data_IF_080714781333
#
_entry.id   IF_080714781333
#
_cell.length_a   1.000
_cell.length_b   1.000
_cell.length_c   1.000
_cell.angle_alpha   90.00
_cell.angle_beta   90.00
_cell.angle_gamma   90.00
#
_symmetry.space_group_name_H-M   'P 1'
#
loop_
_entity.id
_entity.type
_entity.pdbx_description
1 polymer ?
#
# COMPACT_ATOMS: atom_id res chain seq x y z
N UNK A 1 -4.20 -0.93 5.00
CA UNK A 1 -3.53 0.30 5.93
C UNK A 1 -2.68 0.08 7.36
N UNK A 2 -1.03 -0.09 6.37
CA UNK A 2 -0.27 -0.17 7.45
C UNK A 2 1.02 0.12 6.49
N UNK A 3 1.13 1.64 7.44
CA UNK A 3 2.17 2.49 6.99
C UNK A 3 3.66 2.47 8.67
N UNK A 4 3.70 1.47 8.48
CA UNK A 4 5.03 1.50 9.92
C UNK A 4 6.01 1.22 9.36
N UNK A 5 6.81 2.53 9.64
CA UNK A 5 8.28 3.11 9.21
C UNK A 5 8.52 3.76 10.04
N UNK A 6 9.65 2.75 10.99
CA UNK A 6 10.35 3.41 12.08
C UNK A 6 11.28 5.04 11.76
N UNK A 7 10.72 5.35 12.80
CA UNK A 7 11.74 7.16 12.79
C UNK A 7 13.36 6.43 12.78
N UNK A 8 13.44 6.62 11.56
CA UNK A 8 14.98 6.35 11.13
C UNK A 8 15.54 7.41 11.68
N UNK A 9 16.30 7.66 12.84
CA UNK A 9 16.84 9.12 13.54
C UNK A 9 18.11 9.14 12.89
N UNK A 10 18.52 9.40 11.42
CA UNK A 10 19.45 9.09 11.00
C UNK A 10 19.76 10.14 9.69
N UNK A 11 18.83 10.78 9.72
CA UNK A 11 19.03 11.68 8.36
C UNK A 11 17.83 12.81 8.61
N UNK A 12 18.22 14.20 7.93
CA UNK A 12 17.26 15.59 8.62
C UNK A 12 16.54 15.84 7.94
N UNK A 13 15.83 14.84 7.17
CA UNK A 13 14.73 15.30 6.32
C UNK A 13 13.82 13.62 5.67
N UNK A 14 13.13 13.33 7.36
CA UNK A 14 12.18 12.36 6.71
C UNK A 14 11.13 12.35 6.65
N UNK A 15 9.99 12.69 5.80
CA UNK A 15 8.78 12.64 5.29
C UNK A 15 8.00 11.24 5.84
N UNK A 16 7.34 10.92 6.74
CA UNK A 16 5.96 10.19 6.58
C UNK A 16 4.68 10.94 6.07
N UNK A 17 4.00 10.21 4.85
CA UNK A 17 2.52 10.55 4.38
C UNK A 17 1.88 9.49 4.80
N UNK A 18 0.44 9.53 5.37
CA UNK A 18 -0.69 8.94 5.80
C UNK A 18 -1.62 9.43 4.57
N UNK A 19 -2.21 8.16 3.93
CA UNK A 19 -3.34 8.64 2.73
C UNK A 19 -4.38 8.04 3.58
N UNK A 20 -5.65 9.03 3.74
CA UNK A 20 -6.98 8.83 3.93
C UNK A 20 -7.69 8.92 2.88
N UNK A 21 -8.35 6.88 2.20
CA UNK A 21 -8.96 7.07 1.54
C UNK A 21 -10.80 6.84 1.29
N UNK A 22 -11.42 7.13 0.41
CA UNK A 22 -12.75 7.79 1.07
C UNK A 22 -13.52 6.82 0.15
N UNK A 23 -13.20 5.83 -0.12
CA UNK A 23 -13.81 4.59 -1.10
C UNK A 23 -14.92 3.44 -0.07
N UNK A 24 -13.98 3.43 1.40
CA UNK A 24 -14.45 2.28 1.55
C UNK A 24 -15.99 3.23 2.80
N UNK A 25 -17.00 2.32 3.14
CA UNK A 25 -18.29 2.87 3.40
C UNK A 25 -18.51 1.52 4.16
N UNK A 26 -18.83 1.62 5.61
CA UNK A 26 -18.97 0.64 6.86
C UNK A 26 -20.42 0.48 6.62
N UNK A 27 -21.33 1.04 6.17
CA UNK A 27 -22.81 0.66 6.11
C UNK A 27 -23.01 -0.69 4.28
N UNK A 28 -21.93 -0.47 3.68
CA UNK A 28 -22.16 -0.94 2.22
C UNK A 28 -21.22 -2.41 2.14
N UNK A 29 -19.66 -1.63 2.62
CA UNK A 29 -18.95 -2.75 2.66
C UNK A 29 -18.30 -3.77 3.33
N UNK A 30 -18.53 -5.11 2.78
CA UNK A 30 -17.69 -6.19 3.92
C UNK A 30 -16.84 -5.93 4.70
N UNK A 31 -16.47 -6.06 5.97
CA UNK A 31 -15.67 -6.08 6.85
C UNK A 31 -15.71 -6.90 7.88
N UNK A 32 -14.51 -7.57 8.47
CA UNK A 32 -14.09 -8.01 9.82
C UNK A 32 -14.44 -7.05 10.91
N UNK A 33 -15.27 -7.16 11.95
CA UNK A 33 -16.21 -5.89 13.04
C UNK A 33 -15.13 -5.90 13.81
N UNK A 34 -13.90 -6.70 14.12
CA UNK A 34 -12.94 -6.69 15.17
C UNK A 34 -11.77 -5.86 14.90
N UNK A 35 -11.43 -5.80 13.45
CA UNK A 35 -10.69 -5.20 13.20
C UNK A 35 -10.94 -3.68 12.94
N UNK A 36 -12.54 -3.51 12.28
CA UNK A 36 -13.64 -2.12 12.31
C UNK A 36 -13.02 -1.32 14.05
N UNK A 37 -13.51 -2.17 14.83
CA UNK A 37 -13.44 -1.54 16.58
C UNK A 37 -11.57 -1.37 16.71
N UNK A 38 -10.64 -2.19 16.66
CA UNK A 38 -9.38 -2.14 16.83
C UNK A 38 -9.00 -0.40 15.82
N UNK A 39 -9.55 -0.68 14.78
CA UNK A 39 -8.90 0.39 14.24
C UNK A 39 -9.74 2.21 14.63
N UNK A 40 -10.89 1.84 15.03
CA UNK A 40 -11.42 2.88 15.70
C UNK A 40 -10.91 3.36 16.80
N UNK A 41 -10.36 2.60 17.61
CA UNK A 41 -9.51 2.70 18.47
C UNK A 41 -8.32 3.13 18.40
N UNK A 42 -7.50 3.01 16.76
CA UNK A 42 -6.50 3.50 17.12
C UNK A 42 -6.23 4.58 16.08
N UNK A 43 -7.72 5.66 16.31
CA UNK A 43 -7.84 6.82 15.60
C UNK A 43 -8.60 6.77 14.62
N UNK A 44 -8.77 5.95 13.64
CA UNK A 44 -9.29 5.94 12.57
C UNK A 44 -11.12 6.53 12.49
N UNK A 45 -11.38 7.35 11.80
CA UNK A 45 -12.41 8.17 11.33
C UNK A 45 -13.30 8.02 10.41
N UNK A 46 -14.28 6.77 10.10
CA UNK A 46 -14.36 6.29 8.63
C UNK A 46 -15.28 7.00 8.04
N UNK A 47 -16.06 8.14 9.07
CA UNK A 47 -17.23 9.23 8.29
C UNK A 47 -16.49 10.08 7.91
N UNK A 48 -15.19 10.55 8.43
CA UNK A 48 -14.24 11.48 8.06
C UNK A 48 -13.72 11.43 6.89
N UNK A 49 -13.11 10.12 6.42
CA UNK A 49 -12.47 9.36 5.61
C UNK A 49 -13.70 9.26 4.62
N UNK A 50 -14.73 8.99 4.65
CA UNK A 50 -16.00 8.88 3.70
C UNK A 50 -15.98 10.37 3.17
N UNK A 51 -16.39 11.35 4.00
CA UNK A 51 -16.32 12.77 3.70
C UNK A 51 -15.28 13.37 2.75
N UNK A 52 -14.13 13.39 3.17
CA UNK A 52 -13.22 14.68 2.90
C UNK A 52 -11.82 13.54 2.48
N UNK A 53 -11.79 12.15 2.73
CA UNK A 53 -10.60 11.35 2.03
C UNK A 53 -10.83 11.58 0.34
N UNK A 54 -9.24 11.17 0.04
CA UNK A 54 -8.75 10.89 -1.59
C UNK A 54 -9.79 10.13 -1.88
N UNK A 55 -10.49 9.96 -3.19
CA UNK A 55 -10.59 9.05 -3.97
C UNK A 55 -9.65 8.34 -4.63
N UNK A 56 -9.89 7.08 -4.40
CA UNK A 56 -8.32 5.98 -5.17
C UNK A 56 -8.60 6.08 -6.64
N UNK A 57 -9.14 6.46 -7.20
CA UNK A 57 -8.68 6.84 -8.74
C UNK A 57 -8.49 8.21 -8.44
N UNK A 58 -8.58 9.51 -7.77
CA UNK A 58 -7.62 9.91 -7.83
C UNK A 58 -6.19 9.92 -7.06
N UNK A 59 -6.11 9.08 -6.07
CA UNK A 59 -4.60 8.66 -5.36
C UNK A 59 -3.81 7.83 -6.59
N UNK A 60 -4.67 7.38 -7.39
CA UNK A 60 -3.78 6.38 -8.55
C UNK A 60 -3.00 7.12 -9.82
N UNK A 61 -4.12 8.05 -9.88
CA UNK A 61 -3.42 9.30 -11.07
C UNK A 61 -2.81 9.91 -10.45
N UNK A 62 -2.05 10.25 -9.22
CA UNK A 62 -1.82 10.79 -8.36
C UNK A 62 -0.26 9.86 -8.65
N UNK A 63 -0.08 8.91 -8.37
CA UNK A 63 1.49 7.79 -8.33
C UNK A 63 1.47 7.64 -9.84
N UNK A 64 0.93 8.05 -10.89
CA UNK A 64 1.03 8.16 -11.97
C UNK A 64 1.56 9.17 -12.66
N UNK A 65 1.17 10.64 -12.11
CA UNK A 65 1.64 11.76 -12.50
C UNK A 65 3.14 12.03 -11.84
N UNK A 66 2.96 11.41 -10.46
CA UNK A 66 4.78 11.48 -10.02
C UNK A 66 5.65 10.50 -10.19
N UNK A 67 5.36 9.57 -11.04
CA UNK A 67 5.98 8.72 -11.24
C UNK A 67 6.81 7.58 -10.76
N UNK A 68 5.47 7.15 -9.77
CA UNK A 68 5.46 6.03 -9.03
C UNK A 68 5.41 4.71 -9.11
N UNK A 69 4.54 4.64 -10.44
CA UNK A 69 4.61 3.63 -10.88
C UNK A 69 5.35 3.40 -12.50
N UNK A 70 5.31 2.27 -12.74
CA UNK A 70 6.31 1.66 -14.30
C UNK A 70 7.22 1.77 -14.16
N UNK A 71 7.69 1.30 -12.92
CA UNK A 71 9.23 1.21 -12.53
C UNK A 71 9.83 0.40 -13.62
N UNK A 72 9.45 -0.88 -13.73
CA UNK A 72 10.14 -1.72 -14.93
C UNK A 72 10.50 -1.41 -15.50
N UNK A 73 10.48 0.17 -16.06
CA UNK A 73 11.39 0.57 -17.28
C UNK A 73 12.64 0.98 -16.97
N UNK A 74 12.82 1.41 -15.82
CA UNK A 74 14.13 1.93 -15.31
C UNK A 74 13.70 3.73 -15.70
N UNK A 75 12.88 4.28 -15.32
CA UNK A 75 12.22 5.70 -15.34
C UNK A 75 13.14 6.47 -13.93
N UNK A 76 12.80 5.67 -12.93
CA UNK A 76 13.05 5.77 -11.52
C UNK A 76 13.40 4.73 -11.14
N UNK A 77 14.76 5.04 -9.81
CA UNK A 77 15.15 4.00 -8.79
C UNK A 77 14.50 4.01 -7.94
N UNK A 78 13.25 3.62 -7.65
CA UNK A 78 12.39 3.13 -6.26
C UNK A 78 12.81 1.91 -6.22
N UNK A 79 12.93 1.83 -4.49
CA UNK A 79 13.19 0.53 -3.71
C UNK A 79 11.90 0.54 -2.66
N UNK A 80 10.81 -0.35 -3.19
CA UNK A 80 9.47 -0.62 -2.01
C UNK A 80 9.99 -1.64 -1.04
N UNK A 81 9.89 -1.11 0.12
CA UNK A 81 9.72 -1.67 1.86
C UNK A 81 8.32 -2.38 2.33
N UNK A 82 8.53 -3.02 2.81
CA UNK A 82 7.40 -3.55 3.33
C UNK A 82 7.37 -4.50 4.43
N UNK A 83 6.50 -5.19 5.34
CA UNK A 83 6.74 -6.26 6.14
C UNK A 83 4.93 -6.69 6.08
N UNK A 84 5.59 -8.28 5.64
CA UNK A 84 4.10 -9.14 5.57
C UNK A 84 3.66 -8.63 4.74
N UNK A 85 3.84 -8.03 3.45
CA UNK A 85 2.96 -6.99 2.40
C UNK A 85 2.31 -7.78 1.52
N UNK A 86 2.62 -8.79 1.63
CA UNK A 86 1.68 -9.06 0.46
C UNK A 86 0.08 -8.81 0.10
N UNK A 87 -0.65 -8.68 1.18
CA UNK A 87 -1.89 -7.41 1.39
C UNK A 87 -1.81 -6.06 0.89
N UNK A 88 -0.31 -5.66 1.34
CA UNK A 88 -0.51 -4.18 1.02
C UNK A 88 -0.36 -3.70 -0.52
N UNK A 89 0.22 -4.82 -1.69
CA UNK A 89 0.59 -4.29 -2.14
C UNK A 89 -0.88 -5.08 -3.63
N UNK A 90 -1.11 -6.28 -3.04
CA UNK A 90 -2.93 -6.65 -3.45
C UNK A 90 -3.07 -5.39 -3.63
N UNK A 91 -3.67 -4.84 -2.16
CA UNK A 91 -4.35 -3.31 -2.25
C UNK A 91 -3.93 -2.54 -3.05
N UNK A 92 -2.70 -2.40 -3.14
CA UNK A 92 -2.00 -0.70 -3.99
C UNK A 92 -2.42 -1.07 -5.38
N UNK A 93 -2.35 -2.74 -6.06
CA UNK A 93 -2.29 -2.99 -7.34
C UNK A 93 -3.88 -2.87 -7.90
N UNK A 94 -4.80 -3.55 -6.67
CA UNK A 94 -6.14 -2.76 -7.00
C UNK A 94 -6.55 -1.22 -7.03
N UNK A 95 -5.63 -0.79 -6.17
CA UNK A 95 -5.76 1.03 -6.55
C UNK A 95 -5.36 1.44 -7.60
N UNK A 96 -4.01 1.23 -8.10
CA UNK A 96 -3.34 1.58 -9.50
C UNK A 96 -4.14 0.97 -10.72
N UNK A 97 -4.79 -0.05 -10.43
CA UNK A 97 -5.39 -0.65 -11.76
C UNK A 97 -6.89 -0.45 -11.57
N UNK A 98 -7.45 0.01 -10.57
CA UNK A 98 -9.17 0.08 -10.60
C UNK A 98 -9.71 -0.90 -11.23
N UNK A 99 -9.28 -2.57 -11.30
CA UNK A 99 -9.57 -3.24 -11.78
C UNK A 99 -9.43 -4.42 -10.44
N UNK A 100 -10.29 -5.96 -10.89
CA UNK A 100 -10.05 -6.79 -9.93
C UNK A 100 -8.81 -7.48 -9.85
N UNK A 101 -7.90 -8.03 -8.85
CA UNK A 101 -7.15 -8.43 -8.93
C UNK A 101 -6.96 -9.66 -9.72
N UNK A 102 -5.53 -10.49 -10.18
CA UNK A 102 -5.30 -11.17 -11.36
C UNK A 102 -5.43 -12.87 -10.09
N UNK A 103 -6.77 -13.52 -10.88
CA UNK A 103 -6.85 -15.13 -10.50
C UNK A 103 -5.51 -15.75 -9.93
N UNK A 104 -5.01 -15.43 -10.78
CA UNK A 104 -3.62 -16.17 -10.74
C UNK A 104 -2.61 -15.41 -9.87
N UNK A 105 -1.60 -16.23 -9.24
CA UNK A 105 -0.47 -15.61 -8.59
C UNK A 105 0.73 -15.06 -10.11
N UNK A 106 0.91 -15.81 -10.72
CA UNK A 106 1.80 -15.52 -11.54
C UNK A 106 1.33 -14.47 -12.47
N UNK A 107 0.56 -14.14 -12.76
CA UNK A 107 -0.17 -12.69 -13.47
C UNK A 107 -0.41 -11.74 -12.26
N UNK A 108 -0.69 -12.15 -11.29
CA UNK A 108 -0.65 -10.96 -9.97
C UNK A 108 1.01 -10.63 -9.83
N UNK A 109 2.28 -11.43 -9.53
CA UNK A 109 3.49 -11.33 -9.43
C UNK A 109 3.92 -10.36 -11.08
N UNK A 110 3.77 -10.85 -12.43
CA UNK A 110 3.51 -9.87 -13.50
C UNK A 110 3.36 -8.82 -13.22
N UNK A 111 2.22 -8.45 -12.88
CA UNK A 111 1.70 -6.77 -12.25
C UNK A 111 2.10 -6.22 -11.43
N UNK A 112 2.72 -6.58 -10.61
CA UNK A 112 3.75 -6.09 -9.26
C UNK A 112 4.94 -5.76 -9.89
N UNK A 113 5.44 -6.59 -10.98
CA UNK A 113 7.34 -6.10 -11.67
C UNK A 113 6.31 -4.86 -12.28
N UNK A 114 5.22 -5.36 -12.74
CA UNK A 114 4.67 -4.51 -14.68
C UNK A 114 4.66 -3.04 -13.60
N UNK A 115 3.98 -2.33 -12.80
CA UNK A 115 3.67 -1.51 -12.00
C UNK A 115 5.20 -1.14 -11.21
N UNK A 116 5.68 -1.88 -10.08
CA UNK A 116 6.22 -1.50 -8.99
C UNK A 116 8.04 -1.87 -9.52
N UNK A 117 7.84 -2.49 -10.45
CA UNK A 117 9.27 -3.01 -10.58
C UNK A 117 10.04 -4.24 -9.98
N UNK A 118 11.12 -4.51 -9.52
CA UNK A 118 11.78 -5.65 -9.12
C UNK A 118 12.56 -5.16 -7.89
N UNK A 119 12.52 -4.09 -7.21
CA UNK A 119 13.25 -3.95 -5.97
C UNK A 119 12.24 -3.85 -4.87
N UNK A 120 11.55 -4.62 -4.69
CA UNK A 120 10.26 -4.81 -3.39
C UNK A 120 11.19 -5.87 -2.69
N UNK A 121 10.92 -5.68 -1.42
CA UNK A 121 11.79 -6.16 -0.34
C UNK A 121 10.62 -6.39 0.71
N UNK A 122 10.52 -7.89 1.35
CA UNK A 122 9.27 -7.99 2.25
C UNK A 122 10.54 -7.71 3.49
N UNK A 123 10.47 -6.93 4.60
CA UNK A 123 11.83 -7.14 5.35
C UNK A 123 11.60 -8.53 6.47
N UNK A 124 10.42 -9.13 6.78
CA UNK A 124 9.87 -10.25 7.27
C UNK A 124 10.61 -11.58 6.77
N UNK A 125 10.26 -11.58 5.21
CA UNK A 125 11.03 -12.65 4.52
C UNK A 125 12.32 -12.44 4.54
N UNK A 126 12.81 -11.26 4.48
CA UNK A 126 14.54 -10.82 4.30
C UNK A 126 14.71 -11.43 5.96
N UNK A 127 14.53 -11.01 6.53
CA UNK A 127 15.18 -11.03 8.15
C UNK A 127 14.96 -12.84 8.54
N UNK A 128 13.61 -13.44 8.20
CA UNK A 128 13.70 -14.51 8.06
C UNK A 128 14.49 -15.77 7.18
N UNK A 129 15.08 -15.40 5.84
CA UNK A 129 16.06 -15.65 5.08
C UNK A 129 17.09 -15.59 5.36
N UNK A 130 17.71 -14.00 5.97
CA UNK A 130 18.57 -14.27 6.75
C UNK A 130 19.47 -14.43 8.51
N UNK A 131 18.05 -15.46 8.98
CA UNK A 131 18.25 -16.10 10.23
C UNK A 131 18.15 -14.86 11.39
N UNK A 132 17.87 -14.17 11.13
CA UNK A 132 17.86 -12.68 12.41
C UNK A 132 15.73 -12.92 12.74
N UNK A 133 14.77 -13.62 12.46
CA UNK A 133 13.34 -13.74 12.88
C UNK A 133 13.51 -15.49 12.96
#
# INVERSE_FOLDING_TARGET
MLGVIYRTFILPFSYVWEFNLRDFDINRDHYASDLIELLKRQGINFEKNKEKGIGSKNFAKKFWDYGLVFNCYGLKSITWITFHGTYDFGFMLKVITQSPLPLHLDSFVHQLAYFFGYNIFDLKHTFKFLGLL
#
